data_IF_628449809352
#
_entry.id   IF_628449809352
#
_cell.length_a   1.000
_cell.length_b   1.000
_cell.length_c   1.000
_cell.angle_alpha   90.00
_cell.angle_beta   90.00
_cell.angle_gamma   90.00
#
_symmetry.space_group_name_H-M   'P 1'
#
loop_
_entity.id
_entity.type
_entity.pdbx_description
1 polymer ?
#
# COMPACT_ATOMS: atom_id res chain seq x y z
N UNK A 1 -12.87 -2.60 -3.61
CA UNK A 1 -11.76 -3.09 -3.11
C UNK A 1 -11.62 -5.04 -3.81
N UNK A 2 -12.47 -6.06 -3.89
CA UNK A 2 -12.34 -6.96 -3.96
C UNK A 2 -11.98 -7.37 -6.15
N UNK A 3 -12.72 -6.42 -6.66
CA UNK A 3 -12.06 -6.19 -7.90
C UNK A 3 -10.74 -5.57 -8.25
N UNK A 4 -10.45 -4.78 -7.79
CA UNK A 4 -8.72 -4.41 -7.36
C UNK A 4 -7.76 -5.31 -7.17
N UNK A 5 -7.81 -5.87 -5.50
CA UNK A 5 -7.44 -6.42 -4.72
C UNK A 5 -7.65 -8.12 -4.38
N UNK A 6 -8.57 -8.33 -5.22
CA UNK A 6 -8.95 -9.57 -4.77
C UNK A 6 -9.54 -10.38 -3.59
N UNK A 7 -9.92 -11.22 -3.41
CA UNK A 7 -10.64 -11.99 -2.50
C UNK A 7 -9.69 -11.91 -0.82
N UNK A 8 -9.20 -10.62 -0.40
CA UNK A 8 -8.58 -10.37 0.72
C UNK A 8 -9.00 -9.50 2.17
N UNK A 9 -8.72 -10.59 3.22
CA UNK A 9 -9.78 -9.95 4.49
C UNK A 9 -8.49 -8.55 4.77
N UNK A 10 -9.76 -7.41 5.14
CA UNK A 10 -9.00 -6.33 5.03
C UNK A 10 -8.04 -5.82 6.12
N UNK A 11 -7.83 -6.44 7.26
CA UNK A 11 -6.37 -6.57 7.97
C UNK A 11 -5.21 -6.87 7.04
N UNK A 12 -5.25 -7.28 6.14
CA UNK A 12 -4.46 -7.94 5.09
C UNK A 12 -4.15 -6.85 3.82
N UNK A 13 -4.74 -5.94 3.98
CA UNK A 13 -4.93 -4.68 2.40
C UNK A 13 -3.24 -3.84 2.52
N UNK A 14 -2.95 -3.49 1.45
CA UNK A 14 -1.61 -3.66 1.22
C UNK A 14 -1.25 -2.02 1.61
N UNK A 15 -0.80 -1.60 2.46
CA UNK A 15 -0.36 -0.11 2.82
C UNK A 15 1.37 0.24 3.23
N UNK A 16 1.64 1.22 2.75
CA UNK A 16 3.17 0.84 3.17
C UNK A 16 4.54 0.14 1.77
N UNK A 17 3.59 -0.64 1.30
CA UNK A 17 4.55 -2.18 0.71
C UNK A 17 4.86 -2.87 2.22
N UNK A 18 3.74 -2.81 2.74
CA UNK A 18 3.68 -3.69 4.33
C UNK A 18 1.97 -4.22 4.53
N UNK A 19 1.45 -5.07 5.42
CA UNK A 19 -0.35 -5.32 5.47
C UNK A 19 -0.41 -4.49 6.58
N UNK A 20 -1.85 -4.23 6.70
CA UNK A 20 -2.83 -3.35 7.47
C UNK A 20 -2.55 -3.51 9.16
N UNK A 21 -2.60 -5.14 9.59
CA UNK A 21 -2.56 -5.59 10.53
C UNK A 21 -1.07 -5.73 11.45
N UNK A 22 -0.47 -5.22 10.13
CA UNK A 22 1.31 -4.73 11.05
C UNK A 22 1.16 -3.23 11.45
N UNK A 23 0.56 -2.05 11.04
CA UNK A 23 0.37 -1.03 11.60
C UNK A 23 -0.64 -1.03 12.88
N UNK A 24 -1.31 -2.36 12.60
CA UNK A 24 -2.63 -2.42 13.67
C UNK A 24 -2.10 -2.87 15.08
N UNK A 25 -1.37 -3.53 14.84
CA UNK A 25 -0.28 -3.89 15.69
C UNK A 25 0.07 -3.25 16.53
N UNK A 26 1.38 -2.52 15.82
CA UNK A 26 2.03 -1.45 16.37
C UNK A 26 1.41 -0.25 17.07
N UNK A 27 0.48 0.32 16.44
CA UNK A 27 -0.41 1.30 17.05
C UNK A 27 -1.53 0.87 18.39
N UNK A 28 -1.70 -0.42 18.08
CA UNK A 28 -2.26 -0.81 19.83
C UNK A 28 -1.82 -0.97 21.24
N UNK A 29 -0.14 -1.29 20.52
CA UNK A 29 0.82 -0.85 21.67
C UNK A 29 1.04 -1.91 23.19
N UNK A 30 0.17 -3.10 22.80
CA UNK A 30 -0.43 -3.64 23.77
C UNK A 30 0.45 -4.77 24.24
N UNK A 31 0.39 -5.64 24.96
CA UNK A 31 1.14 -6.79 26.06
C UNK A 31 0.19 -8.18 25.82
N UNK A 32 -1.32 -7.72 25.92
CA UNK A 32 -2.00 -8.58 25.81
C UNK A 32 -2.59 -9.20 24.79
N UNK A 33 -2.51 -10.60 24.85
CA UNK A 33 -2.84 -11.48 23.74
C UNK A 33 -3.78 -11.19 22.67
N UNK A 34 -2.96 -11.11 21.54
CA UNK A 34 -3.70 -10.34 19.94
C UNK A 34 -4.16 -11.61 18.92
N UNK A 35 -5.32 -11.26 18.96
CA UNK A 35 -5.91 -12.66 17.81
C UNK A 35 -6.38 -11.89 16.63
N UNK A 36 -6.07 -12.63 15.43
CA UNK A 36 -6.24 -12.17 14.51
C UNK A 36 -7.44 -13.09 13.77
N UNK A 37 -8.55 -12.93 13.93
CA UNK A 37 -9.77 -13.60 12.86
C UNK A 37 -9.43 -13.26 11.12
N UNK A 38 -9.63 -14.43 10.09
CA UNK A 38 -9.89 -14.59 9.20
C UNK A 38 -10.82 -15.64 8.92
N UNK A 39 -11.02 -15.62 7.88
CA UNK A 39 -11.87 -16.80 6.50
C UNK A 39 -11.50 -17.30 6.56
N UNK A 40 -12.11 -19.11 6.87
CA UNK A 40 -11.49 -20.55 6.69
C UNK A 40 -11.20 -20.47 5.28
N UNK A 41 -11.76 -19.96 4.36
CA UNK A 41 -11.23 -19.97 2.97
C UNK A 41 -10.38 -19.22 2.69
N UNK A 42 -9.71 -18.34 3.52
CA UNK A 42 -8.25 -17.53 2.90
C UNK A 42 -7.35 -18.46 3.24
N UNK A 43 -6.41 -18.84 2.54
CA UNK A 43 -4.95 -19.05 2.28
C UNK A 43 -4.24 -18.46 2.35
N UNK A 44 -3.94 -17.81 4.23
CA UNK A 44 -2.45 -17.20 3.96
C UNK A 44 -1.20 -17.36 3.32
N UNK A 45 -0.73 -16.19 2.93
CA UNK A 45 1.12 -16.25 2.32
C UNK A 45 1.78 -16.94 3.59
N UNK A 46 2.84 -17.64 3.03
CA UNK A 46 4.29 -17.98 3.67
C UNK A 46 4.72 -16.98 4.85
N UNK A 47 4.88 -15.83 3.57
CA UNK A 47 5.46 -14.88 4.26
C UNK A 47 4.39 -14.04 5.28
N UNK A 48 3.47 -13.62 5.13
CA UNK A 48 2.34 -13.06 6.12
C UNK A 48 2.30 -14.50 7.36
N UNK A 49 2.45 -15.60 7.31
CA UNK A 49 2.10 -16.28 8.11
C UNK A 49 3.80 -15.89 8.89
N UNK A 50 4.82 -16.23 8.68
CA UNK A 50 6.25 -15.84 9.26
C UNK A 50 6.14 -14.64 9.88
N UNK A 51 5.54 -13.53 9.81
CA UNK A 51 5.16 -12.15 9.78
C UNK A 51 4.30 -11.88 11.44
N UNK A 52 3.18 -12.88 11.28
CA UNK A 52 2.30 -13.03 11.97
C UNK A 52 2.89 -13.86 13.47
N UNK A 53 3.91 -14.99 13.21
CA UNK A 53 4.55 -15.49 13.95
C UNK A 53 5.26 -14.61 15.07
N UNK A 54 6.08 -13.98 13.96
CA UNK A 54 7.12 -13.05 14.85
C UNK A 54 6.72 -12.10 15.80
N UNK A 55 5.35 -11.19 15.41
CA UNK A 55 4.92 -10.30 16.55
C UNK A 55 3.85 -11.44 17.25
N UNK A 56 3.99 -12.67 17.15
CA UNK A 56 2.72 -13.57 18.50
C UNK A 56 1.95 -12.84 18.07
N UNK A 57 0.95 -13.43 17.30
CA UNK A 57 -0.50 -13.25 16.27
C UNK A 57 -0.65 -14.04 16.50
N UNK A 58 -1.60 -14.80 17.33
CA UNK A 58 -2.80 -15.58 17.28
C UNK A 58 -3.45 -16.04 16.22
N UNK A 59 -3.91 -16.51 14.73
CA UNK A 59 -4.74 -16.76 13.93
C UNK A 59 -5.86 -17.38 14.50
N UNK A 60 -7.05 -17.19 14.32
CA UNK A 60 -8.56 -18.04 14.13
C UNK A 60 -8.95 -17.71 13.03
N UNK A 61 -8.84 -19.31 12.30
CA UNK A 61 -10.09 -19.25 11.22
C UNK A 61 -11.96 -19.52 11.81
N UNK A 62 -12.59 -18.46 11.08
CA UNK A 62 -13.98 -18.07 11.37
C UNK A 62 -14.64 -18.49 9.72
N UNK A 63 -15.42 -19.46 10.04
CA UNK A 63 -16.72 -19.69 8.99
C UNK A 63 -17.36 -18.72 8.47
N UNK A 64 -17.06 -18.50 7.06
CA UNK A 64 -18.13 -17.44 6.15
C UNK A 64 -19.45 -17.54 6.59
N UNK A 65 -20.69 -16.73 6.57
CA UNK A 65 -21.34 -16.57 6.59
C UNK A 65 -22.53 -16.29 7.54
N UNK A 66 -21.74 -15.75 8.79
CA UNK A 66 -21.93 -15.40 10.00
C UNK A 66 -22.16 -13.91 10.27
N UNK A 67 -22.84 -13.47 11.05
CA UNK A 67 -22.76 -11.96 11.31
C UNK A 67 -21.45 -11.55 12.08
N UNK A 68 -21.57 -10.36 11.89
CA UNK A 68 -20.07 -9.68 12.79
C UNK A 68 -20.38 -10.18 14.23
N UNK A 69 -21.37 -10.30 14.66
CA UNK A 69 -21.51 -10.28 16.53
C UNK A 69 -21.39 -12.23 16.28
N UNK A 70 -21.39 -12.85 15.88
CA UNK A 70 -21.85 -14.54 16.03
C UNK A 70 -20.36 -14.57 15.33
N UNK A 71 -19.65 -13.90 14.77
CA UNK A 71 -18.18 -14.10 14.45
C UNK A 71 -17.36 -13.89 15.74
N UNK A 72 -17.75 -13.26 16.28
CA UNK A 72 -16.61 -12.77 17.77
C UNK A 72 -16.90 -13.41 18.60
N UNK A 73 -18.10 -13.89 18.74
CA UNK A 73 -18.37 -14.75 19.40
C UNK A 73 -17.94 -16.30 19.13
N UNK A 74 -18.11 -16.50 18.07
CA UNK A 74 -17.51 -17.47 17.68
C UNK A 74 -15.70 -17.41 17.91
N UNK A 75 -15.11 -16.52 17.63
CA UNK A 75 -13.50 -16.60 17.88
C UNK A 75 -13.36 -16.81 19.64
N UNK A 76 -14.25 -15.86 20.30
CA UNK A 76 -14.11 -15.88 21.67
C UNK A 76 -14.56 -17.13 22.15
N UNK A 77 -15.35 -18.18 21.66
CA UNK A 77 -15.34 -19.34 22.41
C UNK A 77 -14.27 -20.18 21.54
N UNK A 78 -13.67 -20.23 20.50
CA UNK A 78 -12.70 -20.69 19.81
C UNK A 78 -11.27 -20.74 20.71
N UNK A 79 -10.73 -19.60 21.07
CA UNK A 79 -9.74 -18.63 21.35
C UNK A 79 -10.42 -19.45 23.62
N UNK A 80 -11.35 -20.00 23.86
CA UNK A 80 -11.24 -20.19 25.40
C UNK A 80 -11.59 -19.26 26.04
N UNK A 81 -11.39 -17.60 25.68
CA UNK A 81 -11.76 -16.52 26.42
C UNK A 81 -13.45 -15.86 26.72
N UNK A 82 -13.80 -16.29 28.06
CA UNK A 82 -15.00 -15.59 28.39
C UNK A 82 -14.78 -14.65 29.14
N UNK A 83 -14.34 -14.06 29.65
CA UNK A 83 -14.05 -13.01 31.37
C UNK A 83 -12.55 -12.06 30.89
N UNK A 84 -13.00 -11.21 31.67
CA UNK A 84 -12.20 -10.03 31.44
C UNK A 84 -12.12 -9.12 30.30
N UNK A 85 -11.36 -8.01 30.35
CA UNK A 85 -10.81 -6.95 29.23
C UNK A 85 -11.12 -7.70 27.84
N UNK A 86 -11.81 -6.79 26.99
CA UNK A 86 -12.11 -7.00 25.33
C UNK A 86 -11.70 -5.99 24.81
N UNK A 87 -10.87 -6.20 23.91
CA UNK A 87 -10.87 -5.09 22.99
C UNK A 87 -11.20 -5.51 21.83
N UNK A 88 -11.65 -4.81 20.38
CA UNK A 88 -12.17 -5.35 19.40
C UNK A 88 -11.55 -4.17 18.50
N UNK A 89 -10.86 -4.27 17.49
CA UNK A 89 -10.76 -3.62 16.43
C UNK A 89 -10.93 -4.25 15.09
N UNK A 90 -11.69 -3.51 14.37
CA UNK A 90 -12.07 -3.97 13.03
C UNK A 90 -10.72 -3.92 12.22
N UNK A 91 -10.59 -4.78 11.10
CA UNK A 91 -9.83 -5.23 9.95
C UNK A 91 -9.26 -4.12 8.95
N UNK A 92 -10.65 -3.41 8.92
CA UNK A 92 -10.39 -2.20 8.47
C UNK A 92 -10.08 -0.67 8.53
N UNK A 93 -9.75 -0.84 9.92
CA UNK A 93 -9.40 0.44 11.18
C UNK A 93 -8.02 0.25 11.24
N UNK A 94 -7.62 1.30 11.29
CA UNK A 94 -6.12 2.26 11.56
C UNK A 94 -6.59 3.11 12.70
N UNK A 95 -6.37 3.00 14.16
CA UNK A 95 -6.38 4.35 15.01
C UNK A 95 -5.25 4.25 15.99
N UNK A 96 -5.05 5.28 16.21
CA UNK A 96 -4.00 6.14 17.29
C UNK A 96 -4.27 6.49 18.53
N UNK A 97 -3.17 6.60 19.41
CA UNK A 97 -3.52 7.46 20.85
C UNK A 97 -4.98 6.93 21.58
N UNK A 98 -5.36 5.88 21.32
CA UNK A 98 -6.31 5.22 22.41
C UNK A 98 -5.47 4.66 23.96
N UNK A 99 -6.01 5.20 24.99
CA UNK A 99 -4.95 5.23 26.11
C UNK A 99 -5.31 3.89 26.69
N UNK A 100 -4.35 3.03 27.14
CA UNK A 100 -4.90 1.41 27.28
C UNK A 100 -5.35 1.33 29.45
N UNK A 101 -5.29 2.50 29.24
CA UNK A 101 -6.33 2.48 30.89
C UNK A 101 -7.68 2.60 30.95
N UNK A 102 -8.12 3.42 29.44
CA UNK A 102 -9.94 3.52 29.55
C UNK A 102 -10.19 2.21 29.10
N UNK A 103 -11.53 1.40 29.73
CA UNK A 103 -12.35 0.65 29.43
C UNK A 103 -14.13 1.00 29.47
N UNK A 104 -14.57 0.26 28.59
CA UNK A 104 -16.26 0.37 28.40
C UNK A 104 -15.94 1.61 27.33
N UNK A 105 -15.33 1.74 26.16
CA UNK A 105 -15.24 2.85 25.56
C UNK A 105 -15.88 2.31 23.93
N UNK A 106 -16.20 3.21 23.08
CA UNK A 106 -16.43 3.11 21.40
C UNK A 106 -15.80 4.68 21.66
N UNK A 107 -14.48 4.17 20.20
CA UNK A 107 -13.62 5.36 19.56
C UNK A 107 -14.61 5.78 18.83
N UNK A 108 -14.73 7.02 18.41
CA UNK A 108 -15.51 7.94 17.52
C UNK A 108 -14.68 8.78 16.70
N UNK A 109 -14.73 9.25 15.81
CA UNK A 109 -14.03 9.99 15.16
C UNK A 109 -15.15 11.17 13.88
N UNK A 110 -14.65 12.15 13.33
CA UNK A 110 -15.23 13.21 12.82
C UNK A 110 -14.85 12.74 11.28
N UNK A 111 -16.08 12.69 10.46
CA UNK A 111 -16.23 12.28 9.07
C UNK A 111 -16.75 13.91 8.27
N UNK A 112 -15.75 14.15 6.96
CA UNK A 112 -16.51 14.87 6.32
C UNK A 112 -16.78 14.22 5.07
N UNK A 113 -16.55 12.77 4.81
CA UNK A 113 -17.63 11.93 3.79
C UNK A 113 -18.95 11.71 4.07
N UNK A 114 -19.59 11.50 2.69
CA UNK A 114 -21.25 11.02 2.97
C UNK A 114 -21.15 9.69 2.45
N UNK A 115 -20.72 8.88 3.72
CA UNK A 115 -21.15 7.48 3.79
C UNK A 115 -22.01 6.83 4.88
N UNK A 116 -22.49 5.79 5.24
CA UNK A 116 -23.42 5.25 5.92
C UNK A 116 -22.53 5.04 6.86
N UNK A 117 -22.61 5.49 7.88
CA UNK A 117 -22.01 5.12 9.58
C UNK A 117 -22.54 4.93 10.55
N UNK A 118 -22.17 4.21 11.67
CA UNK A 118 -23.12 4.17 12.67
C UNK A 118 -22.53 5.39 13.85
N UNK A 119 -23.48 6.04 14.42
CA UNK A 119 -22.94 7.14 15.47
C UNK A 119 -23.37 6.49 16.79
N UNK A 120 -22.86 7.09 17.54
CA UNK A 120 -22.93 7.02 18.84
C UNK A 120 -23.16 8.33 19.62
N UNK A 121 -24.49 8.26 20.39
CA UNK A 121 -24.88 10.00 20.69
C UNK A 121 -25.02 9.81 22.58
N UNK A 122 -23.63 8.98 22.92
CA UNK A 122 -22.78 9.69 24.77
C UNK A 122 -24.09 8.31 25.20
N UNK A 123 -25.24 7.69 24.99
CA UNK A 123 -26.23 6.40 24.97
C UNK A 123 -26.03 5.38 24.49
N UNK A 124 -26.42 5.44 23.10
CA UNK A 124 -27.03 4.34 22.33
C UNK A 124 -26.01 4.35 21.27
N UNK A 125 -25.31 3.27 20.34
CA UNK A 125 -25.02 3.27 19.05
C UNK A 125 -26.40 3.14 17.95
N UNK A 126 -26.46 4.07 17.33
CA UNK A 126 -27.40 4.19 16.02
C UNK A 126 -26.88 3.05 14.96
N UNK A 127 -27.64 2.76 14.24
CA UNK A 127 -27.58 2.05 13.14
C UNK A 127 -27.16 2.82 11.62
N UNK A 128 -26.70 2.24 11.07
CA UNK A 128 -26.17 2.73 9.69
C UNK A 128 -26.97 3.64 8.85
N UNK A 129 -26.29 5.09 9.16
CA UNK A 129 -27.16 6.20 8.11
C UNK A 129 -26.82 7.04 7.39
N UNK A 130 -27.05 7.78 6.32
CA UNK A 130 -26.16 8.68 5.89
C UNK A 130 -25.74 9.23 6.83
N UNK A 131 -24.58 10.32 6.32
CA UNK A 131 -24.08 11.85 7.70
C UNK A 131 -25.66 12.89 6.66
N UNK A 132 -25.53 13.08 8.12
CA UNK A 132 -26.55 14.77 7.83
C UNK A 132 -25.92 15.46 8.38
N UNK A 133 -25.25 16.25 7.93
CA UNK A 133 -24.30 17.91 7.80
C UNK A 133 -25.45 18.81 9.22
N UNK A 134 -26.81 18.62 8.52
CA UNK A 134 -27.39 19.94 9.38
C UNK A 134 -27.76 19.57 11.00
N UNK A 135 -27.57 18.68 11.48
CA UNK A 135 -27.62 18.44 12.70
C UNK A 135 -26.22 18.35 13.54
N UNK A 136 -25.22 19.66 13.98
CA UNK A 136 -23.79 19.66 14.88
C UNK A 136 -23.87 18.40 15.93
N UNK A 137 -25.24 17.90 16.27
CA UNK A 137 -24.85 16.47 17.30
C UNK A 137 -24.39 15.01 16.64
N UNK A 138 -24.25 14.99 15.59
CA UNK A 138 -24.12 13.90 14.71
C UNK A 138 -22.57 13.91 14.04
N UNK A 139 -21.84 14.82 14.30
CA UNK A 139 -19.98 14.88 13.70
C UNK A 139 -19.37 13.58 13.91
N UNK A 140 -20.27 12.66 14.91
CA UNK A 140 -18.87 11.61 15.31
C UNK A 140 -19.89 10.60 14.97
N UNK A 141 -18.81 9.55 14.36
CA UNK A 141 -19.34 8.28 13.89
C UNK A 141 -18.17 7.25 14.74
N UNK A 142 -18.71 5.61 14.86
CA UNK A 142 -18.05 5.08 15.04
C UNK A 142 -17.29 4.77 14.18
N UNK A 143 -15.67 4.04 15.03
CA UNK A 143 -14.77 4.42 13.85
C UNK A 143 -14.00 2.76 13.61
N UNK A 144 -14.79 1.71 14.89
CA UNK A 144 -14.41 0.16 14.13
C UNK A 144 -13.77 -0.15 15.52
N UNK A 145 -13.36 0.72 16.88
CA UNK A 145 -12.42 0.21 18.18
C UNK A 145 -13.16 0.47 18.87
N UNK A 146 -13.51 -0.80 19.88
CA UNK A 146 -14.39 -1.18 20.71
C UNK A 146 -13.37 -1.69 22.22
N UNK A 147 -13.90 -1.41 23.38
CA UNK A 147 -13.33 -1.66 24.88
C UNK A 147 -14.30 -1.84 25.81
N UNK A 148 -14.43 -2.76 25.78
CA UNK A 148 -15.44 -3.89 27.35
C UNK A 148 -14.59 -3.94 28.58
N UNK A 149 -15.00 -3.83 29.33
CA UNK A 149 -14.25 -4.35 30.57
C UNK A 149 -14.71 -5.65 31.04
N UNK A 150 -15.85 -6.37 30.52
CA UNK A 150 -15.93 -8.25 30.82
C UNK A 150 -16.90 -8.46 29.54
N UNK A 151 -15.75 -9.65 28.75
CA UNK A 151 -15.71 -10.37 27.87
C UNK A 151 -17.21 -11.17 28.05
N UNK A 152 -18.08 -11.60 29.43
CA UNK A 152 -18.73 -12.24 29.38
C UNK A 152 -20.04 -11.44 29.26
N UNK A 153 -20.55 -10.33 29.63
CA UNK A 153 -21.48 -9.12 29.37
C UNK A 153 -21.30 -9.27 27.60
N UNK A 154 -20.38 -8.99 27.20
CA UNK A 154 -20.48 -8.94 25.76
C UNK A 154 -20.83 -10.27 25.18
N UNK A 155 -20.82 -11.66 25.27
CA UNK A 155 -21.07 -12.67 24.47
C UNK A 155 -22.49 -12.58 24.65
N UNK A 156 -22.58 -12.53 26.64
CA UNK A 156 -24.33 -12.59 26.68
C UNK A 156 -25.08 -11.68 25.72
N UNK A 157 -24.49 -10.45 25.63
CA UNK A 157 -25.48 -9.27 25.00
C UNK A 157 -25.88 -9.76 23.48
N UNK A 158 -24.33 -9.91 22.53
CA UNK A 158 -24.34 -10.20 21.30
C UNK A 158 -25.53 -11.70 21.12
N UNK A 159 -25.36 -12.41 22.06
CA UNK A 159 -26.61 -13.69 21.89
C UNK A 159 -27.68 -13.22 21.78
N UNK A 160 -28.13 -12.40 22.61
CA UNK A 160 -29.73 -12.00 22.89
C UNK A 160 -29.71 -10.84 21.91
N UNK A 161 -29.27 -10.69 21.18
CA UNK A 161 -29.20 -9.58 19.78
C UNK A 161 -29.50 -10.42 18.38
N UNK A 162 -28.87 -12.14 18.92
CA UNK A 162 -29.01 -12.71 17.34
C UNK A 162 -28.19 -12.57 16.43
N UNK A 163 -26.78 -11.58 17.32
CA UNK A 163 -25.75 -11.23 16.21
C UNK A 163 -25.38 -10.49 15.37
N UNK A 164 -26.56 -9.31 15.89
CA UNK A 164 -26.67 -7.92 15.37
C UNK A 164 -25.65 -7.49 16.19
N UNK A 165 -24.83 -6.84 15.90
CA UNK A 165 -23.81 -6.31 16.31
C UNK A 165 -24.06 -4.99 17.34
N UNK A 166 -24.84 -3.74 16.51
CA UNK A 166 -25.63 -2.46 17.32
C UNK A 166 -26.25 -3.26 18.41
N UNK A 167 -26.80 -3.91 17.69
CA UNK A 167 -28.33 -4.04 19.01
C UNK A 167 -27.04 -4.63 20.11
N UNK A 168 -26.86 -5.63 20.14
CA UNK A 168 -25.62 -6.63 21.04
C UNK A 168 -24.77 -5.04 22.32
N UNK A 169 -24.46 -4.05 21.33
CA UNK A 169 -23.72 -2.95 21.52
C UNK A 169 -24.64 -2.40 22.87
N UNK A 170 -25.81 -2.46 22.27
CA UNK A 170 -26.39 -1.28 22.85
C UNK A 170 -26.97 -2.44 24.43
N UNK A 171 -27.46 -3.72 23.72
CA UNK A 171 -27.87 -4.26 25.22
C UNK A 171 -26.15 -4.45 26.24
N UNK A 172 -25.18 -4.22 25.65
CA UNK A 172 -23.97 -4.24 26.47
C UNK A 172 -24.32 -2.79 27.30
N UNK A 173 -24.58 -2.16 26.78
CA UNK A 173 -24.28 -0.52 27.28
C UNK A 173 -25.45 -0.35 28.58
N UNK A 174 -26.76 -1.36 28.50
CA UNK A 174 -27.78 -0.94 29.31
C UNK A 174 -27.14 -1.72 30.86
N UNK A 175 -26.23 -2.57 30.88
CA UNK A 175 -25.72 -3.42 32.18
C UNK A 175 -23.83 -2.30 32.62
N UNK A 176 -23.15 -1.73 31.54
CA UNK A 176 -21.85 -1.31 31.72
C UNK A 176 -22.24 -0.06 30.59
N UNK A 177 -21.73 1.15 31.62
CA UNK A 177 -21.99 2.24 30.75
C UNK A 177 -20.99 2.61 29.89
N UNK A 178 -21.15 2.72 28.56
CA UNK A 178 -20.14 2.96 27.64
C UNK A 178 -20.19 4.50 27.80
N UNK A 179 -18.63 4.76 27.21
CA UNK A 179 -18.59 6.18 27.26
C UNK A 179 -17.59 6.56 25.41
N UNK A 180 -17.94 7.60 24.73
CA UNK A 180 -17.26 8.02 24.03
C UNK A 180 -15.71 8.32 23.96
N UNK A 181 -14.58 7.75 23.57
CA UNK A 181 -13.54 8.28 23.20
C UNK A 181 -13.15 9.23 21.66
N UNK A 182 -13.13 10.33 21.31
CA UNK A 182 -12.91 11.01 20.06
C UNK A 182 -11.45 11.12 20.07
N UNK A 183 -11.33 10.23 18.90
CA UNK A 183 -9.59 10.04 18.38
C UNK A 183 -9.55 10.97 17.08
N UNK A 184 -8.26 11.62 17.18
CA UNK A 184 -8.27 12.37 16.02
C UNK A 184 -7.59 11.72 14.79
N UNK A 185 -6.67 10.62 14.86
CA UNK A 185 -6.14 10.06 14.22
C UNK A 185 -6.37 8.45 14.25
N UNK A 186 -7.59 8.45 12.74
CA UNK A 186 -8.21 6.89 12.42
C UNK A 186 -8.39 7.43 10.76
N UNK A 187 -7.98 6.32 10.38
CA UNK A 187 -7.59 5.88 8.97
C UNK A 187 -8.54 4.81 8.76
N UNK A 188 -9.91 5.05 7.82
CA UNK A 188 -10.35 4.09 7.25
C UNK A 188 -10.24 3.25 6.20
N UNK A 189 -9.92 2.26 5.64
CA UNK A 189 -9.66 1.49 4.72
C UNK A 189 -10.98 0.43 4.30
N UNK A 190 -12.01 0.53 4.58
CA UNK A 190 -13.52 -0.24 3.65
C UNK A 190 -14.20 0.50 2.66
N UNK A 191 -13.50 1.73 2.32
CA UNK A 191 -13.83 2.37 1.41
C UNK A 191 -13.15 2.63 0.38
N UNK A 192 -13.18 2.41 -0.74
CA UNK A 192 -12.39 2.84 -1.80
C UNK A 192 -11.06 4.51 -1.93
N UNK A 193 -12.67 4.88 -1.83
CA UNK A 193 -12.11 6.50 -1.54
C UNK A 193 -11.30 7.04 0.29
N UNK A 194 -11.44 6.25 1.26
CA UNK A 194 -10.94 6.27 2.19
C UNK A 194 -9.81 5.64 2.27
N UNK A 195 -10.02 4.55 1.56
CA UNK A 195 -7.91 3.65 1.67
C UNK A 195 -6.76 4.22 1.27
N UNK A 196 -7.17 4.78 -0.43
CA UNK A 196 -6.40 5.86 -0.85
C UNK A 196 -6.24 7.26 -0.12
N UNK A 197 -6.75 7.58 0.52
CA UNK A 197 -7.07 9.03 1.33
C UNK A 197 -6.01 8.31 2.49
N UNK A 198 -6.41 7.68 2.76
CA UNK A 198 -5.78 6.95 4.35
C UNK A 198 -4.25 6.67 4.11
N UNK A 199 -3.97 6.00 3.02
CA UNK A 199 -2.84 5.63 2.45
C UNK A 199 -1.70 6.44 2.18
N UNK A 200 -2.18 8.04 1.91
CA UNK A 200 -1.48 9.01 2.29
C UNK A 200 -0.75 9.34 3.44
N UNK A 201 -1.03 8.80 4.39
CA UNK A 201 -0.52 9.42 5.27
C UNK A 201 0.93 7.73 5.91
N UNK A 202 0.76 7.24 5.31
CA UNK A 202 2.06 6.12 5.35
C UNK A 202 2.93 6.01 4.30
N UNK A 203 4.28 7.00 4.32
CA UNK A 203 5.04 7.26 3.64
C UNK A 203 5.93 5.75 3.48
N UNK A 204 5.79 5.83 1.93
CA UNK A 204 6.46 4.73 1.22
C UNK A 204 8.33 5.43 0.78
N UNK A 205 8.05 6.38 1.15
CA UNK A 205 9.81 6.94 0.62
C UNK A 205 10.59 6.57 1.41
N UNK A 206 12.17 6.30 0.59
CA UNK A 206 13.32 5.81 0.79
C UNK A 206 13.71 6.76 1.55
N UNK A 207 14.61 6.24 2.46
CA UNK A 207 15.18 7.47 3.42
C UNK A 207 15.95 8.85 2.62
N UNK A 208 16.61 8.70 1.11
CA UNK A 208 17.09 9.75 0.74
C UNK A 208 15.78 10.61 0.11
N UNK A 209 14.72 10.54 -0.40
CA UNK A 209 13.86 11.27 -0.63
C UNK A 209 12.89 11.73 0.66
N UNK A 210 12.00 12.92 0.37
CA UNK A 210 10.95 13.53 0.90
C UNK A 210 9.92 13.10 0.30
N UNK A 211 8.58 12.48 0.22
CA UNK A 211 7.79 12.47 -0.76
C UNK A 211 6.87 13.00 -0.03
N UNK A 212 6.03 13.86 -0.02
CA UNK A 212 4.37 14.51 0.51
C UNK A 212 3.60 14.48 -0.09
N UNK A 213 2.32 13.72 0.32
CA UNK A 213 0.99 13.97 -0.16
C UNK A 213 0.29 14.91 0.27
N UNK A 214 -0.63 15.95 -0.43
CA UNK A 214 -1.34 16.65 0.51
C UNK A 214 -2.34 17.71 -1.06
N UNK A 215 -3.46 17.71 -0.54
CA UNK A 215 -4.28 18.06 -1.42
C UNK A 215 -4.69 17.69 -2.69
N UNK A 216 -4.58 16.49 -3.26
CA UNK A 216 -4.30 16.08 -4.43
C UNK A 216 -3.15 15.97 -5.48
N UNK A 217 -1.93 16.12 -4.53
CA UNK A 217 -0.37 16.91 -4.98
C UNK A 217 0.50 15.80 -4.03
N UNK A 218 1.33 15.18 -4.75
CA UNK A 218 2.40 14.64 -4.52
C UNK A 218 4.14 15.38 -5.23
N UNK A 219 4.39 15.93 -3.87
CA UNK A 219 5.47 16.21 -3.94
C UNK A 219 6.70 15.69 -3.57
N UNK A 220 7.56 15.73 -4.59
CA UNK A 220 9.05 14.70 -4.17
C UNK A 220 10.00 15.83 -4.25
N UNK A 221 10.94 15.73 -4.00
CA UNK A 221 12.54 16.09 -3.14
C UNK A 221 13.30 15.15 -2.69
N UNK A 222 15.05 15.72 -3.67
CA UNK A 222 15.99 14.86 -3.58
C UNK A 222 16.78 15.52 -3.11
N UNK A 223 17.81 15.25 -2.45
CA UNK A 223 19.40 15.91 -2.59
C UNK A 223 20.01 15.99 -4.06
N UNK A 224 19.68 14.78 -4.77
CA UNK A 224 20.62 14.72 -5.77
C UNK A 224 19.29 15.89 -7.40
N UNK A 225 20.24 17.00 -7.04
CA UNK A 225 19.40 17.62 -8.62
C UNK A 225 19.54 17.51 -9.78
N UNK A 226 20.29 16.64 -10.37
CA UNK A 226 20.19 16.63 -11.25
C UNK A 226 19.43 15.02 -11.21
N UNK A 227 19.36 14.65 -10.59
CA UNK A 227 17.87 13.50 -10.57
C UNK A 227 16.99 14.28 -11.02
N UNK A 228 16.56 14.89 -9.91
CA UNK A 228 14.98 15.82 -10.21
C UNK A 228 15.15 16.87 -11.20
N UNK A 229 16.03 17.20 -11.85
CA UNK A 229 15.96 18.15 -13.06
C UNK A 229 15.70 17.48 -14.19
N UNK A 230 16.42 16.19 -14.35
CA UNK A 230 16.32 14.74 -15.20
C UNK A 230 14.62 14.37 -15.75
N UNK A 231 14.25 14.29 -14.24
CA UNK A 231 12.64 13.42 -13.61
C UNK A 231 11.61 14.81 -14.52
N UNK A 232 12.03 15.95 -14.01
CA UNK A 232 11.58 17.02 -14.48
C UNK A 232 10.93 17.07 -15.78
N UNK A 233 12.32 17.50 -16.62
CA UNK A 233 12.82 17.26 -17.96
C UNK A 233 12.06 16.55 -18.71
N UNK A 234 11.63 14.96 -18.45
CA UNK A 234 10.79 13.73 -19.02
C UNK A 234 9.81 14.18 -18.85
N UNK A 235 8.69 14.80 -17.83
CA UNK A 235 7.37 15.27 -18.00
C UNK A 235 7.20 16.23 -18.57
N UNK A 236 7.62 17.10 -18.38
CA UNK A 236 8.03 18.36 -19.66
C UNK A 236 7.48 18.16 -21.00
N UNK A 237 8.75 18.05 -21.40
CA UNK A 237 8.79 17.22 -22.88
C UNK A 237 8.42 15.64 -23.80
N UNK A 238 7.81 14.67 -22.90
CA UNK A 238 7.06 13.95 -23.20
C UNK A 238 6.24 14.51 -24.17
N UNK A 239 6.17 13.68 -24.91
CA UNK A 239 5.04 13.72 -26.24
C UNK A 239 3.45 13.93 -26.01
N UNK A 240 2.20 14.30 -26.47
CA UNK A 240 1.22 14.75 -26.05
C UNK A 240 0.70 13.28 -26.12
N UNK A 241 0.50 12.46 -26.40
CA UNK A 241 0.25 11.15 -26.60
C UNK A 241 0.47 10.28 -25.97
N UNK A 242 1.59 10.30 -25.08
CA UNK A 242 2.03 9.45 -24.09
C UNK A 242 1.54 10.53 -22.46
N UNK A 243 1.06 11.45 -23.00
CA UNK A 243 0.64 12.02 -21.63
C UNK A 243 -0.32 11.45 -20.62
N UNK A 244 -1.79 10.97 -21.14
CA UNK A 244 -2.20 9.53 -21.37
C UNK A 244 -1.56 8.42 -20.21
N UNK A 245 -0.74 8.35 -20.24
CA UNK A 245 -0.01 7.37 -19.42
C UNK A 245 1.07 8.23 -18.47
N UNK A 246 0.73 9.48 -18.20
CA UNK A 246 1.32 9.81 -16.72
C UNK A 246 0.73 10.70 -15.82
N UNK A 247 0.87 10.87 -14.46
CA UNK A 247 -0.21 11.97 -13.69
C UNK A 247 0.21 13.21 -14.62
N UNK A 248 -0.76 13.70 -14.22
CA UNK A 248 -0.47 15.70 -14.41
C UNK A 248 0.78 16.41 -13.83
N UNK A 249 1.67 16.92 -14.80
CA UNK A 249 2.65 17.23 -14.15
C UNK A 249 2.33 18.93 -13.54
N UNK A 250 2.87 19.44 -12.32
CA UNK A 250 2.58 20.57 -11.67
C UNK A 250 3.27 21.35 -11.73
N UNK A 251 4.45 21.02 -12.45
CA UNK A 251 5.38 22.31 -12.09
C UNK A 251 6.74 21.56 -11.41
N UNK A 252 8.16 22.31 -11.58
CA UNK A 252 9.57 21.94 -10.96
C UNK A 252 9.34 23.16 -9.76
N UNK A 253 9.69 22.67 -8.66
CA UNK A 253 10.22 23.39 -7.42
C UNK A 253 11.78 23.76 -7.31
N UNK A 254 12.19 25.08 -7.41
CA UNK A 254 13.26 25.06 -7.10
C UNK A 254 14.04 26.50 -6.48
N UNK A 255 14.96 26.20 -5.93
CA UNK A 255 16.10 27.16 -5.24
C UNK A 255 17.09 27.84 -6.12
N UNK A 256 16.50 28.96 -6.23
CA UNK A 256 17.38 29.58 -7.39
C UNK A 256 17.17 29.16 -9.10
N UNK A 257 18.66 28.52 -9.14
CA UNK A 257 18.80 27.91 -11.35
C UNK A 257 18.86 26.52 -10.81
N UNK A 258 18.94 25.78 -9.15
CA UNK A 258 18.85 24.48 -8.57
C UNK A 258 17.34 24.20 -8.51
N UNK A 259 16.83 22.94 -9.27
CA UNK A 259 16.22 21.92 -9.27
C UNK A 259 15.93 21.21 -7.85
N UNK A 260 14.95 21.28 -7.47
CA UNK A 260 15.53 20.52 -5.79
C UNK A 260 14.12 19.80 -6.35
N UNK A 261 13.42 19.56 -6.78
CA UNK A 261 12.06 18.44 -6.68
C UNK A 261 11.32 19.05 -7.69
N UNK A 262 9.94 18.12 -8.00
CA UNK A 262 8.92 18.86 -8.67
C UNK A 262 7.44 18.33 -8.02
N UNK A 263 6.44 18.54 -8.60
CA UNK A 263 5.28 17.87 -8.11
C UNK A 263 4.76 17.37 -9.50
N UNK A 264 3.65 16.32 -9.16
CA UNK A 264 2.64 15.46 -9.87
C UNK A 264 1.36 15.54 -9.11
N UNK A 265 0.47 15.12 -9.82
CA UNK A 265 -0.93 14.88 -9.11
C UNK A 265 -1.03 13.65 -8.80
N UNK A 266 -1.68 13.34 -7.71
CA UNK A 266 -1.87 12.09 -6.96
C UNK A 266 -2.93 11.25 -7.34
N UNK A 267 -2.90 9.82 -7.71
CA UNK A 267 -3.49 9.16 -8.82
C UNK A 267 -3.76 8.18 -7.17
N UNK A 268 -5.37 8.49 -7.18
CA UNK A 268 -5.92 7.34 -6.36
C UNK A 268 -6.00 5.65 -7.04
N UNK A 269 -4.35 5.19 -7.39
CA UNK A 269 -4.53 3.80 -8.14
C UNK A 269 -3.37 3.31 -7.46
N UNK A 270 -3.46 1.41 -7.27
CA UNK A 270 -2.15 1.15 -6.59
C UNK A 270 -0.68 0.76 -7.61
N UNK A 271 0.04 0.68 -7.29
CA UNK A 271 1.21 0.27 -7.88
C UNK A 271 0.99 -1.08 -8.65
N UNK A 272 1.87 -1.54 -9.09
CA UNK A 272 1.69 -2.76 -9.74
C UNK A 272 2.67 -3.61 -8.96
N UNK A 273 3.57 -2.82 -8.26
CA UNK A 273 4.49 -3.90 -7.32
C UNK A 273 3.89 -4.48 -6.22
N UNK A 274 2.37 -3.35 -5.57
CA UNK A 274 1.82 -3.80 -4.24
C UNK A 274 0.69 -4.80 -4.94
N UNK A 275 0.19 -4.95 -6.25
CA UNK A 275 -0.61 -5.74 -6.90
C UNK A 275 -0.31 -6.90 -6.67
N UNK A 276 1.17 -6.84 -7.10
CA UNK A 276 1.80 -8.41 -7.53
C UNK A 276 2.03 -9.11 -6.45
N UNK A 277 2.42 -8.24 -4.89
CA UNK A 277 3.12 -8.84 -3.70
C UNK A 277 1.97 -9.15 -2.90
N UNK A 278 0.73 -8.21 -2.88
CA UNK A 278 -0.51 -8.11 -2.25
C UNK A 278 -1.48 -8.65 -2.74
N UNK A 279 -1.57 -8.92 -4.10
CA UNK A 279 -3.00 -8.83 -4.51
C UNK A 279 -3.37 -10.07 -4.74
N UNK A 280 -4.44 -10.34 -4.80
CA UNK A 280 -4.90 -11.82 -5.38
C UNK A 280 -5.68 -11.80 -6.22
N UNK A 281 -5.46 -11.87 -7.54
CA UNK A 281 -5.63 -11.12 -8.70
C UNK A 281 -5.44 -12.22 -9.65
N UNK A 282 -6.67 -12.82 -10.24
CA UNK A 282 -6.62 -14.05 -11.53
C UNK A 282 -5.75 -13.74 -12.59
N UNK A 283 -5.18 -15.08 -13.10
CA UNK A 283 -4.57 -14.96 -14.39
C UNK A 283 -4.96 -13.93 -15.68
N UNK A 284 -6.18 -14.13 -15.98
CA UNK A 284 -6.42 -13.14 -16.85
C UNK A 284 -6.52 -11.35 -16.46
N UNK A 285 -6.42 -11.14 -15.34
CA UNK A 285 -6.30 -9.64 -15.06
C UNK A 285 -5.07 -9.43 -15.06
N UNK A 286 -4.47 -10.29 -14.99
CA UNK A 286 -3.13 -10.13 -15.07
C UNK A 286 -2.09 -10.08 -16.57
N UNK A 287 -2.88 -11.10 -17.76
CA UNK A 287 -2.67 -10.38 -19.13
C UNK A 287 -3.48 -9.03 -19.40
N UNK A 288 -4.30 -9.02 -18.91
CA UNK A 288 -4.42 -7.02 -19.28
C UNK A 288 -3.63 -6.26 -19.04
N UNK A 289 -2.91 -6.49 -17.55
CA UNK A 289 -1.81 -5.53 -16.79
C UNK A 289 -0.69 -5.13 -17.62
N UNK A 290 -0.11 -6.86 -18.25
CA UNK A 290 0.52 -6.78 -19.01
C UNK A 290 1.00 -6.21 -20.32
N UNK A 291 -0.57 -6.35 -20.66
CA UNK A 291 -0.63 -5.93 -22.66
C UNK A 291 -0.93 -4.21 -22.49
N UNK A 292 -1.34 -3.78 -21.26
CA UNK A 292 -1.44 -2.44 -20.88
C UNK A 292 0.28 -2.05 -20.97
N UNK A 293 0.88 -2.81 -20.14
CA UNK A 293 2.24 -2.52 -20.13
C UNK A 293 3.24 -2.53 -21.78
N UNK A 294 2.74 -3.44 -22.41
CA UNK A 294 3.33 -3.95 -23.96
C UNK A 294 2.79 -2.84 -24.55
N UNK A 295 1.57 -2.23 -24.78
CA UNK A 295 0.98 -0.92 -25.42
C UNK A 295 2.12 -0.05 -24.80
N UNK A 296 2.10 0.39 -23.86
CA UNK A 296 2.88 1.69 -23.92
C UNK A 296 4.12 1.78 -24.37
N UNK A 297 4.73 0.40 -24.09
CA UNK A 297 6.18 0.31 -24.43
C UNK A 297 6.36 0.35 -26.16
N UNK A 298 5.29 -0.34 -26.81
CA UNK A 298 4.65 0.10 -28.21
C UNK A 298 4.76 1.79 -28.64
N UNK A 299 4.09 1.89 -27.32
CA UNK A 299 3.94 3.39 -27.97
C UNK A 299 5.00 4.78 -27.80
N UNK A 300 5.67 4.11 -27.00
CA UNK A 300 7.27 4.97 -26.79
C UNK A 300 8.30 4.60 -27.93
N UNK A 301 8.18 3.49 -28.68
CA UNK A 301 8.92 2.92 -29.36
C UNK A 301 8.44 3.95 -30.99
N UNK A 302 7.76 4.30 -31.21
CA UNK A 302 7.10 5.61 -32.39
C UNK A 302 7.38 6.66 -32.38
N UNK A 303 7.85 7.38 -30.92
CA UNK A 303 8.95 8.21 -31.33
C UNK A 303 10.40 8.37 -30.56
N UNK A 304 11.02 8.44 -32.11
CA UNK A 304 12.50 8.03 -32.49
C UNK A 304 13.18 9.46 -32.09
N UNK A 305 14.69 9.73 -31.79
CA UNK A 305 15.21 10.49 -31.47
C UNK A 305 15.49 11.21 -32.84
N UNK A 306 15.73 12.29 -32.84
CA UNK A 306 15.93 13.28 -34.43
C UNK A 306 17.55 13.13 -34.67
N UNK A 307 18.65 13.01 -33.05
CA UNK A 307 20.00 12.65 -33.19
C UNK A 307 20.43 11.31 -32.27
N UNK A 308 20.86 9.91 -32.84
CA UNK A 308 21.29 9.01 -32.58
C UNK A 308 22.50 9.32 -31.59
N UNK A 309 22.43 9.08 -30.22
CA UNK A 309 23.64 9.14 -29.32
C UNK A 309 24.16 8.24 -28.81
N UNK A 310 25.09 7.83 -28.76
CA UNK A 310 26.11 6.67 -28.25
C UNK A 310 25.56 5.07 -28.08
N UNK A 311 25.78 3.84 -28.55
CA UNK A 311 25.43 2.68 -28.35
C UNK A 311 25.02 2.35 -26.95
N UNK A 312 23.32 2.20 -26.77
CA UNK A 312 22.70 1.93 -25.64
C UNK A 312 23.60 0.42 -24.78
N UNK A 313 23.89 -0.33 -25.82
CA UNK A 313 24.92 -1.22 -25.64
C UNK A 313 25.74 -1.75 -24.71
N UNK A 314 26.83 -0.50 -25.46
CA UNK A 314 28.29 -0.05 -24.85
C UNK A 314 27.96 0.69 -23.21
N UNK A 315 27.15 1.61 -23.47
CA UNK A 315 26.57 1.94 -22.24
C UNK A 315 26.60 1.20 -20.83
N UNK A 316 25.13 -0.06 -21.17
CA UNK A 316 25.28 -1.39 -20.51
C UNK A 316 26.05 -2.20 -19.54
N UNK A 317 26.55 -1.90 -20.71
CA UNK A 317 28.18 -2.90 -20.54
C UNK A 317 28.67 -2.36 -19.59
N UNK A 318 29.52 -0.99 -19.89
CA UNK A 318 30.08 -0.24 -18.76
C UNK A 318 29.89 -0.05 -18.05
N UNK A 319 28.72 0.35 -17.68
CA UNK A 319 27.93 0.86 -16.19
C UNK A 319 28.20 -0.53 -15.40
N UNK A 320 27.88 -1.81 -15.73
CA UNK A 320 27.50 -2.80 -15.40
C UNK A 320 28.93 -3.52 -14.69
N UNK A 321 29.72 -3.31 -15.79
CA UNK A 321 31.16 -4.04 -15.30
C UNK A 321 31.97 -2.61 -14.12
N UNK A 322 31.72 -1.38 -14.51
CA UNK A 322 32.14 -0.47 -13.29
C UNK A 322 31.40 -1.51 -12.29
N UNK A 323 30.07 -1.12 -11.81
CA UNK A 323 29.86 -1.65 -10.47
C UNK A 323 29.60 -2.82 -10.19
N UNK A 324 30.17 -3.97 -11.41
CA UNK A 324 30.78 -5.52 -10.52
C UNK A 324 32.06 -4.81 -9.89
N UNK A 325 32.56 -4.43 -10.70
CA UNK A 325 33.92 -3.79 -9.97
C UNK A 325 33.91 -3.51 -8.66
N UNK A 326 33.22 -2.10 -8.38
CA UNK A 326 32.85 -1.40 -7.38
C UNK A 326 32.02 -2.59 -6.17
N UNK A 327 31.17 -3.11 -6.78
CA UNK A 327 30.89 -4.50 -5.76
C UNK A 327 31.92 -5.23 -4.68
N UNK A 328 32.72 -5.95 -6.27
CA UNK A 328 33.96 -7.13 -5.76
C UNK A 328 34.56 -5.73 -4.38
N UNK A 329 34.99 -5.13 -4.84
CA UNK A 329 36.02 -4.34 -4.09
C UNK A 329 35.35 -3.77 -2.66
N UNK A 330 34.15 -3.55 -2.56
CA UNK A 330 33.33 -3.48 -1.69
C UNK A 330 32.71 -4.19 -0.37
N UNK A 331 32.71 -5.47 -1.25
CA UNK A 331 32.78 -7.23 -0.31
C UNK A 331 33.49 -8.00 -0.46
N UNK A 332 34.79 -7.76 -0.93
CA UNK A 332 36.00 -8.53 -1.09
C UNK A 332 35.06 -9.90 -1.67
N UNK A 333 34.02 -10.51 -2.91
CA UNK A 333 33.24 -11.40 -3.21
C UNK A 333 34.07 -11.34 -4.59
N UNK A 334 34.45 -12.60 -4.86
CA UNK A 334 35.51 -13.35 -6.33
C UNK A 334 34.34 -13.00 -7.36
N UNK A 335 34.46 -12.50 -8.51
CA UNK A 335 33.80 -12.09 -9.36
C UNK A 335 33.87 -13.69 -10.02
N UNK A 336 35.05 -14.15 -10.99
CA UNK A 336 35.42 -15.48 -11.24
C UNK A 336 34.96 -16.61 -10.64
N UNK A 337 34.77 -16.45 -9.32
CA UNK A 337 34.93 -17.83 -8.85
C UNK A 337 33.34 -18.40 -8.63
N UNK A 338 33.09 -19.91 -9.04
CA UNK A 338 31.63 -20.61 -9.37
C UNK A 338 30.91 -20.06 -7.35
N UNK A 339 30.04 -20.34 -7.51
CA UNK A 339 29.27 -20.26 -6.53
C UNK A 339 28.61 -21.22 -6.17
N UNK A 340 28.10 -21.76 -4.90
CA UNK A 340 27.04 -22.89 -4.55
C UNK A 340 25.92 -22.55 -4.00
N UNK A 341 24.58 -23.23 -4.70
CA UNK A 341 23.46 -23.05 -4.28
C UNK A 341 23.03 -23.80 -4.19
N UNK A 342 22.22 -24.19 -2.93
CA UNK A 342 21.74 -25.45 -2.20
C UNK A 342 22.49 -26.88 -2.64
N UNK A 343 23.82 -26.86 -2.66
CA UNK A 343 24.81 -27.77 -3.14
C UNK A 343 24.99 -28.13 -4.65
N UNK A 344 24.18 -27.03 -5.20
CA UNK A 344 24.73 -26.90 -6.41
C UNK A 344 25.41 -25.97 -6.88
N UNK A 345 26.43 -26.77 -8.00
CA UNK A 345 27.47 -25.28 -8.52
C UNK A 345 27.44 -24.77 -9.56
N UNK A 346 27.01 -23.37 -9.23
CA UNK A 346 26.76 -22.46 -10.19
C UNK A 346 27.44 -21.12 -10.59
N UNK A 347 27.47 -20.77 -12.16
CA UNK A 347 28.30 -20.14 -12.54
C UNK A 347 28.67 -18.72 -11.92
N UNK A 348 30.06 -18.23 -12.27
CA UNK A 348 30.09 -16.94 -11.75
C UNK A 348 29.98 -16.05 -12.19
N UNK A 349 29.85 -15.04 -11.18
CA UNK A 349 29.19 -13.61 -11.36
C UNK A 349 28.96 -13.29 -12.62
N UNK A 350 31.14 -13.28 -13.46
CA UNK A 350 31.31 -13.19 -14.23
C UNK A 350 31.21 -13.53 -15.64
N UNK A 351 30.84 -15.01 -15.35
CA UNK A 351 30.15 -15.94 -16.53
C UNK A 351 28.52 -15.14 -17.00
N UNK A 352 28.15 -14.55 -15.69
CA UNK A 352 26.78 -14.56 -15.98
C UNK A 352 26.52 -12.96 -16.52
N UNK A 353 27.45 -12.44 -16.04
CA UNK A 353 27.60 -10.91 -16.97
C UNK A 353 27.74 -11.21 -18.55
N UNK A 354 28.90 -11.96 -19.08
CA UNK A 354 29.34 -12.52 -20.16
C UNK A 354 28.02 -13.21 -20.93
N UNK A 355 27.20 -13.79 -20.46
CA UNK A 355 26.48 -14.38 -21.42
C UNK A 355 25.20 -13.68 -21.34
N UNK A 356 25.04 -12.95 -20.09
CA UNK A 356 23.56 -11.75 -20.31
C UNK A 356 24.27 -11.13 -21.42
N UNK A 357 25.45 -10.29 -21.70
CA UNK A 357 25.60 -9.42 -22.64
C UNK A 357 25.83 -9.61 -23.93
N UNK A 358 25.74 -11.26 -24.15
CA UNK A 358 25.62 -11.72 -25.57
C UNK A 358 24.02 -11.73 -26.06
N UNK A 359 23.08 -11.40 -25.11
CA UNK A 359 21.64 -11.07 -25.90
C UNK A 359 21.31 -9.28 -25.37
N UNK A 360 21.86 -8.88 -25.79
CA UNK A 360 21.82 -7.49 -25.78
C UNK A 360 21.83 -6.92 -27.02
N UNK A 361 20.44 -6.54 -27.45
CA UNK A 361 20.22 -6.05 -29.13
C UNK A 361 21.30 -5.22 -29.15
N UNK A 362 21.86 -5.31 -30.76
CA UNK A 362 22.55 -4.09 -31.36
C UNK A 362 21.67 -3.25 -31.86
N UNK A 363 20.87 -2.17 -31.67
CA UNK A 363 19.97 -1.53 -31.94
C UNK A 363 20.51 -0.21 -32.04
N UNK A 364 20.52 1.12 -32.93
CA UNK A 364 21.10 2.28 -33.01
C UNK A 364 19.63 3.25 -32.68
N UNK A 365 19.04 2.70 -32.87
CA UNK A 365 17.46 3.80 -33.08
C UNK A 365 17.26 3.75 -31.70
N UNK A 366 16.81 5.05 -31.37
CA UNK A 366 16.62 5.58 -29.88
C UNK A 366 15.14 6.50 -29.95
N UNK A 367 14.48 5.58 -28.62
CA UNK A 367 13.07 5.91 -28.46
C UNK A 367 13.13 6.86 -27.52
N UNK A 368 11.54 7.47 -27.47
CA UNK A 368 11.20 7.47 -25.66
C UNK A 368 11.13 6.27 -24.79
N UNK A 369 12.00 6.70 -23.49
CA UNK A 369 12.26 5.60 -22.57
C UNK A 369 11.40 6.23 -21.59
N UNK A 370 11.11 5.50 -20.50
CA UNK A 370 11.13 5.94 -19.22
C UNK A 370 12.13 5.56 -18.13
N UNK A 371 13.16 4.63 -18.55
CA UNK A 371 14.04 4.37 -18.06
C UNK A 371 14.45 3.54 -16.71
N UNK A 372 13.49 3.53 -16.01
CA UNK A 372 13.30 2.54 -14.98
C UNK A 372 11.76 1.99 -14.63
N UNK A 373 11.23 1.29 -16.03
CA UNK A 373 9.77 0.77 -15.93
C UNK A 373 9.61 -0.34 -15.35
N UNK A 374 9.88 -0.56 -14.24
CA UNK A 374 9.86 -1.96 -12.86
C UNK A 374 8.31 -1.16 -12.79
N UNK A 375 7.92 -2.53 -11.42
CA UNK A 375 6.32 -2.68 -11.06
C UNK A 375 6.38 -1.57 -10.18
N UNK A 376 7.04 -1.04 -9.34
CA UNK A 376 6.76 0.51 -8.44
C UNK A 376 6.52 0.99 -8.68
N UNK A 377 6.85 1.43 -10.10
CA UNK A 377 6.89 2.83 -10.72
C UNK A 377 5.94 2.47 -11.91
N UNK A 378 5.15 1.81 -12.06
CA UNK A 378 3.69 1.60 -12.91
C UNK A 378 2.71 2.02 -12.03
N UNK A 379 1.79 2.51 -11.90
CA UNK A 379 -0.15 2.32 -11.20
C UNK A 379 -0.73 1.51 -12.43
N UNK A 380 -1.88 0.73 -12.25
CA UNK A 380 -2.88 0.48 -12.99
C UNK A 380 -4.05 0.67 -12.56
N UNK A 381 -4.80 1.84 -13.42
CA UNK A 381 -6.24 1.96 -13.72
C UNK A 381 -7.28 0.63 -13.83
N UNK A 382 -7.80 0.13 -13.09
CA UNK A 382 -9.07 -0.94 -13.45
C UNK A 382 -10.15 -0.64 -14.29
N UNK A 383 -10.41 0.72 -14.03
CA UNK A 383 -11.53 1.29 -15.01
C UNK A 383 -10.81 1.62 -16.09
N UNK A 384 -10.19 2.60 -16.59
CA UNK A 384 -9.69 2.91 -17.69
C UNK A 384 -8.91 1.57 -18.55
N UNK A 385 -8.62 0.96 -17.68
CA UNK A 385 -7.63 -0.77 -18.16
C UNK A 385 -6.36 -0.14 -18.77
N UNK A 386 -5.81 1.37 -18.27
CA UNK A 386 -4.94 1.40 -18.86
C UNK A 386 -3.38 1.89 -17.50
N UNK A 387 -2.38 1.97 -17.73
CA UNK A 387 -1.14 2.10 -17.01
C UNK A 387 -1.12 4.02 -16.65
N UNK A 388 -0.44 4.13 -15.61
CA UNK A 388 0.46 5.73 -15.44
C UNK A 388 1.75 5.34 -14.98
N UNK A 389 2.75 5.77 -15.33
CA UNK A 389 4.07 5.88 -15.00
C UNK A 389 4.75 6.93 -14.45
N UNK A 390 5.55 7.00 -13.42
CA UNK A 390 6.09 7.44 -12.36
C UNK A 390 7.75 7.40 -12.11
N UNK A 391 8.10 8.54 -11.86
CA UNK A 391 9.50 8.08 -11.65
C UNK A 391 10.90 7.98 -12.99
N UNK A 392 10.58 8.58 -13.69
CA UNK A 392 11.39 8.19 -15.15
C UNK A 392 12.50 8.72 -14.93
N UNK A 393 13.22 7.94 -15.87
CA UNK A 393 15.12 8.45 -15.78
C UNK A 393 15.49 9.45 -16.32
N UNK A 394 14.97 10.13 -17.20
CA UNK A 394 15.01 11.71 -17.82
C UNK A 394 16.58 12.16 -18.33
N UNK A 395 17.48 10.93 -18.49
CA UNK A 395 18.87 10.99 -19.04
C UNK A 395 19.02 10.42 -19.75
N UNK A 396 19.88 10.63 -20.50
CA UNK A 396 20.47 9.67 -22.01
C UNK A 396 21.95 9.13 -21.30
N UNK A 397 22.73 8.27 -21.65
CA UNK A 397 23.66 7.35 -21.21
C UNK A 397 25.12 8.52 -20.56
N UNK A 398 24.70 9.58 -21.21
CA UNK A 398 26.28 10.85 -20.85
C UNK A 398 25.69 11.30 -19.66
N UNK A 399 24.38 11.13 -18.92
CA UNK A 399 24.18 11.97 -17.91
C UNK A 399 23.73 13.27 -18.07
N UNK A 400 23.14 13.46 -19.94
CA UNK A 400 22.49 14.52 -20.06
C UNK A 400 21.13 14.71 -20.23
N UNK A 401 19.86 15.50 -19.74
CA UNK A 401 18.72 15.51 -20.02
C UNK A 401 18.23 14.83 -20.95
N UNK A 402 17.32 14.04 -21.10
CA UNK A 402 17.18 13.28 -22.73
C UNK A 402 15.65 12.87 -22.31
N UNK A 403 14.41 12.59 -23.04
CA UNK A 403 13.00 11.95 -22.42
C UNK A 403 13.58 10.19 -23.72
N UNK A 404 14.71 10.50 -24.47
CA UNK A 404 15.39 9.24 -25.43
C UNK A 404 16.36 8.47 -24.75
N UNK A 405 16.45 6.97 -25.47
CA UNK A 405 17.79 6.09 -25.03
C UNK A 405 17.75 5.24 -25.30
#
# INVERSE_FOLDING_TARGET
>A
FRSELGKIPPAFLPIGNQRLYRYQYESLNTQDKVVLTIPESFSIPKHDLRQLEQMSIEILEIPEGLSLGDSIVCALNLSGYSEGPLTILHGDTLVYDIPVELHDIIAVSEVEDNYEWATFDGKTVQDFHPYDGATQANKQVVNGYFRFSDARTFIQSMVRARGAFIEGINLYSQQCKLSSYLTKDWHDFGHLHTYFRSKTHVSTARAFNSLKVESGVVTKRSDMPNKMAAESHWFQNIPSELKRHTPNFLGELSAGQRVEGYRIEYQCISSLNELFVFGDLPVFVWDKILKACGHFVSLCSTFEATESTQSFKTFLLEKTDKRLAEFSNDTGIALDEPWTLNGVNMPSIKHIHETSARHIPDTEVQTVVHGDFCFSNILYDFRSQSIKVIDPRGMNNEGLLSIHG
#
